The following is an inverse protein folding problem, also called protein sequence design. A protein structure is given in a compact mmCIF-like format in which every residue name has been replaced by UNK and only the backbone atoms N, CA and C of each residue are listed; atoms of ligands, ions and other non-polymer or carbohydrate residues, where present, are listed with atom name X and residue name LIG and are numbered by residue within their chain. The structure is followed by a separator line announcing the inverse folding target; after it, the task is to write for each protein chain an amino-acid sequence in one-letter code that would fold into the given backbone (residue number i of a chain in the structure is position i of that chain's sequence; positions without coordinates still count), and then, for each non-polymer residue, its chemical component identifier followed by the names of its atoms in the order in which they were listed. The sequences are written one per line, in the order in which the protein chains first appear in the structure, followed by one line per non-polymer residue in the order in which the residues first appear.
data_IF_664160495589
#
_entry.id   IF_664160495589
#
_cell.length_a   1.000
_cell.length_b   1.000
_cell.length_c   1.000
_cell.angle_alpha   90.00
_cell.angle_beta   90.00
_cell.angle_gamma   90.00
#
_symmetry.space_group_name_H-M   'P 1'
#
loop_
_entity.id
_entity.type
_entity.pdbx_description
1 polymer ?
#
# COMPACT_ATOMS: atom_id res chain seq x y z
N UNK A 1 9.05 -18.85 25.69
CA UNK A 1 9.87 -17.97 24.59
C UNK A 1 9.22 -16.60 24.59
N UNK A 2 10.37 -15.77 25.31
CA UNK A 2 9.33 -14.56 25.80
C UNK A 2 8.78 -14.05 23.90
N UNK A 3 7.85 -13.28 24.22
CA UNK A 3 7.65 -12.57 22.62
C UNK A 3 8.47 -11.18 22.58
N UNK A 4 9.81 -11.18 21.89
CA UNK A 4 10.08 -9.99 21.55
C UNK A 4 9.46 -9.59 20.54
N UNK A 5 9.31 -8.39 20.90
CA UNK A 5 8.07 -7.57 19.83
C UNK A 5 8.82 -7.42 18.34
N UNK A 6 8.84 -7.89 17.68
CA UNK A 6 9.59 -7.31 16.18
C UNK A 6 9.39 -6.08 16.13
N UNK A 7 10.32 -5.19 15.79
CA UNK A 7 10.35 -3.37 15.25
C UNK A 7 10.14 -3.66 14.07
N UNK A 8 10.13 -2.24 13.66
CA UNK A 8 9.76 -2.40 12.83
C UNK A 8 10.80 -2.07 11.61
N UNK A 9 11.98 -1.47 12.12
CA UNK A 9 14.20 -1.95 12.04
C UNK A 9 14.13 -3.30 11.89
N UNK A 10 13.24 -4.31 12.81
CA UNK A 10 13.98 -5.99 12.83
C UNK A 10 13.29 -6.17 11.64
N UNK A 11 11.94 -5.69 10.95
CA UNK A 11 11.40 -6.38 9.86
C UNK A 11 11.76 -6.07 8.35
N UNK A 12 12.48 -5.01 8.56
CA UNK A 12 13.59 -4.34 7.35
C UNK A 12 14.71 -4.96 7.55
N UNK A 13 15.58 -5.11 8.68
CA UNK A 13 16.89 -5.89 8.81
C UNK A 13 16.71 -7.50 7.94
N UNK A 14 15.06 -8.20 8.59
CA UNK A 14 15.08 -9.94 8.34
C UNK A 14 15.41 -9.68 6.73
N UNK A 15 14.31 -8.49 5.88
CA UNK A 15 14.02 -8.50 4.51
C UNK A 15 15.74 -8.26 3.90
N UNK A 16 16.26 -7.66 4.46
CA UNK A 16 17.35 -7.31 3.47
C UNK A 16 18.74 -8.45 3.80
N UNK A 17 18.58 -9.00 5.04
CA UNK A 17 19.27 -10.36 5.09
C UNK A 17 18.82 -11.36 4.39
N UNK A 18 17.76 -11.37 4.38
CA UNK A 18 17.12 -12.03 3.87
C UNK A 18 17.70 -12.44 1.92
N UNK A 19 17.95 -11.40 1.54
CA UNK A 19 17.94 -11.15 0.17
C UNK A 19 19.60 -10.91 -0.10
N UNK A 20 20.53 -10.56 1.05
CA UNK A 20 22.19 -10.90 0.83
C UNK A 20 22.02 -12.59 0.75
N UNK A 21 21.43 -13.43 1.86
CA UNK A 21 21.72 -14.73 1.81
C UNK A 21 21.14 -15.55 0.12
N UNK A 22 20.18 -14.78 -0.33
CA UNK A 22 19.92 -15.29 -1.38
C UNK A 22 20.32 -14.66 -2.72
N UNK A 23 21.29 -13.76 -2.77
CA UNK A 23 22.14 -13.20 -3.56
C UNK A 23 23.65 -13.95 -3.23
N UNK A 24 23.79 -14.25 -2.28
CA UNK A 24 25.13 -15.23 -1.76
C UNK A 24 24.79 -16.59 -2.39
N UNK A 25 23.75 -17.23 -2.15
CA UNK A 25 23.14 -18.58 -2.78
C UNK A 25 23.18 -18.37 -4.83
N UNK A 26 23.24 -17.12 -4.88
CA UNK A 26 23.18 -17.03 -6.25
C UNK A 26 22.39 -17.01 -6.96
N UNK A 27 20.90 -16.77 -5.93
CA UNK A 27 19.79 -16.15 -6.58
C UNK A 27 19.58 -14.67 -6.87
N UNK A 28 18.93 -14.29 -8.24
CA UNK A 28 19.01 -12.88 -8.59
C UNK A 28 17.29 -12.40 -8.21
N UNK A 29 16.68 -13.22 -7.30
CA UNK A 29 15.37 -12.60 -6.98
C UNK A 29 15.24 -12.06 -5.65
N UNK A 30 13.84 -11.55 -5.48
CA UNK A 30 14.00 -10.79 -4.06
C UNK A 30 12.91 -11.90 -3.33
N UNK A 31 13.64 -11.72 -2.32
CA UNK A 31 12.32 -12.73 -0.68
C UNK A 31 11.24 -12.60 -0.84
N UNK A 32 10.54 -13.90 -0.94
CA UNK A 32 9.33 -14.33 -1.50
C UNK A 32 8.89 -14.16 0.13
N UNK A 33 7.28 -14.52 0.27
CA UNK A 33 6.47 -14.66 1.61
C UNK A 33 6.93 -16.11 2.16
N UNK A 34 7.27 -17.02 1.68
CA UNK A 34 7.98 -18.35 2.04
C UNK A 34 8.87 -18.74 2.58
N UNK A 35 9.88 -17.85 2.17
CA UNK A 35 11.16 -17.73 2.59
C UNK A 35 11.61 -17.40 3.97
N UNK A 36 10.05 -16.90 4.52
CA UNK A 36 9.91 -16.62 6.01
C UNK A 36 9.14 -17.35 6.84
N UNK A 37 8.93 -17.27 8.24
CA UNK A 37 8.45 -17.89 8.96
C UNK A 37 6.82 -17.08 9.15
N UNK A 38 5.63 -18.21 9.31
CA UNK A 38 4.54 -17.30 9.23
C UNK A 38 4.38 -16.26 10.18
N UNK A 39 5.11 -16.57 11.70
CA UNK A 39 5.16 -15.20 12.31
C UNK A 39 5.52 -13.83 11.94
N UNK A 40 6.95 -14.10 11.30
CA UNK A 40 7.67 -13.03 10.48
C UNK A 40 7.12 -12.11 9.52
N UNK A 41 6.51 -13.03 8.91
CA UNK A 41 5.40 -12.86 7.38
C UNK A 41 4.52 -11.59 7.81
N UNK A 42 3.70 -12.33 9.37
CA UNK A 42 2.96 -11.36 9.93
C UNK A 42 3.05 -10.22 10.48
N UNK A 43 4.67 -10.27 11.12
CA UNK A 43 5.31 -9.01 11.60
C UNK A 43 5.69 -7.85 10.25
N UNK A 44 6.15 -8.42 9.24
CA UNK A 44 6.78 -7.82 8.20
C UNK A 44 4.80 -7.14 7.73
N UNK A 45 4.28 -7.74 7.37
CA UNK A 45 3.20 -7.15 7.13
C UNK A 45 2.27 -6.05 7.93
N UNK A 46 2.19 -6.48 9.23
CA UNK A 46 1.98 -5.25 10.25
C UNK A 46 2.75 -4.25 10.29
N UNK A 47 3.59 -4.06 10.28
CA UNK A 47 4.78 -2.82 10.21
C UNK A 47 5.33 -2.40 8.80
N UNK A 48 5.51 -2.89 8.04
CA UNK A 48 5.79 -2.57 6.50
C UNK A 48 4.85 -2.27 5.71
N UNK A 49 3.28 -3.23 5.74
CA UNK A 49 2.34 -3.14 5.18
C UNK A 49 2.21 -4.50 4.12
N UNK A 50 1.51 -3.63 2.81
CA UNK A 50 1.33 -5.31 2.12
C UNK A 50 3.24 -5.44 1.60
N UNK A 51 2.96 -6.90 0.83
CA UNK A 51 3.97 -7.34 0.78
C UNK A 51 5.39 -6.48 -0.38
N UNK A 52 4.94 -6.47 -1.67
CA UNK A 52 5.40 -5.19 -1.89
C UNK A 52 5.88 -3.76 -1.68
N UNK A 53 5.39 -2.85 -0.86
CA UNK A 53 5.59 -2.36 0.23
C UNK A 53 6.39 -2.66 0.87
N UNK A 54 6.84 -3.21 1.75
CA UNK A 54 7.37 -4.04 2.05
C UNK A 54 8.90 -3.55 1.79
N UNK A 55 9.05 -4.72 0.60
CA UNK A 55 10.33 -4.73 -0.59
C UNK A 55 10.79 -3.33 -0.72
N UNK A 56 9.82 -2.25 -1.10
CA UNK A 56 10.15 -1.03 -1.18
C UNK A 56 10.46 -0.11 0.33
N UNK A 57 10.31 -0.52 1.57
CA UNK A 57 10.69 -0.18 2.80
C UNK A 57 12.22 -0.29 3.39
N UNK A 58 12.14 -1.87 2.37
CA UNK A 58 13.48 -2.23 2.41
C UNK A 58 14.85 -1.88 1.41
N UNK A 59 14.46 -1.00 0.65
CA UNK A 59 15.34 -0.57 -0.76
C UNK A 59 15.73 -1.95 -1.32
N UNK A 60 14.60 -2.83 -1.59
CA UNK A 60 15.04 -3.89 -2.36
C UNK A 60 14.44 -3.53 -3.64
N UNK A 61 13.62 -2.66 -3.87
CA UNK A 61 12.36 -2.27 -4.63
C UNK A 61 12.29 -1.38 -5.18
N UNK A 62 12.16 -0.63 -6.25
CA UNK A 62 11.89 0.97 -6.47
C UNK A 62 10.32 1.25 -6.17
N UNK A 63 10.40 1.98 -5.46
CA UNK A 63 9.49 2.67 -5.26
C UNK A 63 8.27 2.94 -6.10
N UNK A 64 6.65 2.32 -6.46
CA UNK A 64 6.20 2.88 -7.35
C UNK A 64 5.85 4.20 -7.34
N UNK A 65 5.68 4.97 -8.77
CA UNK A 65 5.65 6.46 -8.91
C UNK A 65 4.12 6.93 -8.54
N UNK A 66 4.63 7.95 -7.71
CA UNK A 66 3.51 8.70 -6.93
C UNK A 66 2.47 9.65 -8.35
N UNK A 67 2.73 9.75 -9.39
CA UNK A 67 1.98 9.70 -10.74
C UNK A 67 0.60 8.97 -10.55
N UNK A 68 0.93 7.61 -10.67
CA UNK A 68 -0.33 6.41 -10.47
C UNK A 68 -1.16 6.94 -9.75
N UNK A 69 -1.00 7.22 -8.56
CA UNK A 69 -1.55 7.41 -7.47
C UNK A 69 -2.47 8.90 -7.42
N UNK A 70 -1.73 10.12 -7.57
CA UNK A 70 -2.42 10.89 -8.12
C UNK A 70 -3.15 11.13 -9.19
N UNK A 71 -3.28 10.57 -10.17
CA UNK A 71 -3.87 10.06 -11.08
C UNK A 71 -5.05 9.52 -10.90
N UNK A 72 -5.35 8.38 -10.31
CA UNK A 72 -6.60 8.03 -9.13
C UNK A 72 -7.00 8.67 -8.57
N UNK A 73 -6.30 9.56 -7.53
CA UNK A 73 -7.21 10.46 -6.69
C UNK A 73 -7.94 11.26 -7.81
N UNK A 74 -7.36 12.16 -8.13
CA UNK A 74 -7.88 13.32 -9.13
C UNK A 74 -9.06 12.72 -9.72
N UNK A 75 -9.09 11.60 -10.57
CA UNK A 75 -10.24 10.82 -11.10
C UNK A 75 -11.33 10.36 -10.45
N UNK A 76 -11.09 10.09 -8.67
CA UNK A 76 -12.06 9.82 -7.64
C UNK A 76 -12.53 11.48 -7.30
N UNK A 77 -11.65 12.77 -7.16
CA UNK A 77 -12.38 13.99 -6.95
C UNK A 77 -13.35 14.66 -8.27
N UNK A 78 -13.09 13.95 -9.34
CA UNK A 78 -13.63 14.39 -10.63
C UNK A 78 -15.22 13.92 -10.22
N UNK A 79 -15.27 12.46 -10.31
CA UNK A 79 -16.22 11.86 -10.03
C UNK A 79 -16.97 12.27 -8.80
N UNK A 80 -16.59 12.60 -7.46
CA UNK A 80 -17.03 13.12 -6.56
C UNK A 80 -18.20 14.49 -6.92
N UNK A 81 -17.07 15.50 -7.48
CA UNK A 81 -17.41 16.65 -7.94
C UNK A 81 -18.67 16.54 -8.89
N UNK A 82 -18.67 15.54 -9.99
CA UNK A 82 -19.86 15.36 -11.17
C UNK A 82 -20.86 15.03 -10.43
N UNK A 83 -20.54 13.91 -9.08
CA UNK A 83 -22.15 13.48 -8.31
C UNK A 83 -23.04 14.52 -7.32
N UNK A 84 -21.88 15.53 -6.99
CA UNK A 84 -21.94 16.54 -5.76
C UNK A 84 -23.29 17.69 -6.69
N UNK A 85 -22.89 17.88 -8.03
CA UNK A 85 -23.21 18.98 -8.61
C UNK A 85 -24.57 18.20 -9.50
N UNK A 86 -24.94 17.43 -9.84
CA UNK A 86 -26.10 16.64 -10.08
C UNK A 86 -26.97 16.72 -9.01
N UNK A 87 -26.79 16.48 -8.28
CA UNK A 87 -27.35 16.23 -6.71
C UNK A 87 -27.87 17.59 -6.38
N UNK A 88 -26.80 18.65 -6.31
CA UNK A 88 -27.24 20.34 -6.45
C UNK A 88 -28.40 20.67 -7.21
N UNK A 89 -28.08 20.44 -8.50
CA UNK A 89 -28.99 20.23 -9.83
C UNK A 89 -30.81 19.86 -9.89
N UNK A 90 -30.22 18.44 -9.52
CA UNK A 90 -32.10 18.22 -8.79
C UNK A 90 -32.54 18.45 -7.40
N UNK A 91 -31.54 19.32 -6.72
CA UNK A 91 -32.12 19.83 -5.68
C UNK A 91 -33.19 21.00 -5.77
N UNK A 92 -32.05 21.83 -6.66
CA UNK A 92 -32.62 23.35 -7.48
C UNK A 92 -34.08 22.94 -8.34
N UNK A 93 -33.94 22.01 -9.12
CA UNK A 93 -34.95 21.58 -10.35
C UNK A 93 -36.05 21.46 -9.29
N UNK A 94 -36.08 20.50 -8.43
CA UNK A 94 -37.22 19.90 -7.49
C UNK A 94 -38.08 21.09 -6.57
N UNK A 95 -36.93 22.04 -5.86
CA UNK A 95 -37.74 23.41 -5.64
C UNK A 95 -38.55 24.25 -6.21
N UNK A 96 -37.82 24.01 -7.10
CA UNK A 96 -38.48 25.08 -8.44
C UNK A 96 -39.82 24.73 -8.90
N UNK A 97 -39.83 22.90 -9.34
CA UNK A 97 -41.16 22.77 -9.53
C UNK A 97 -42.25 22.62 -8.07
N UNK A 98 -41.48 22.85 -6.93
CA UNK A 98 -42.30 22.97 -6.09
C UNK A 98 -43.17 23.76 -5.85
N UNK A 99 -42.29 25.12 -5.70
CA UNK A 99 -42.86 26.61 -6.07
C UNK A 99 -43.62 26.92 -7.47
N UNK A 100 -44.28 26.50 -7.77
CA UNK A 100 -44.93 26.50 -8.95
C UNK A 100 -46.46 25.97 -8.21
#
# INVERSE_FOLDING_TARGET
MALEKLTRDDCIGLLVAKADELQANGETRFPKRSDFEAREVVAIKAFLGPWPRALEAAGLKEPRSDEKRLKTALKRIRSKRRRTEAMKQQKILKKEVKDQ
#
